data_IF_055695278924
#
_entry.id   IF_055695278924
#
_cell.length_a   1.000
_cell.length_b   1.000
_cell.length_c   1.000
_cell.angle_alpha   90.00
_cell.angle_beta   90.00
_cell.angle_gamma   90.00
#
_symmetry.space_group_name_H-M   'P 1'
#
loop_
_entity.id
_entity.type
_entity.pdbx_description
1 polymer ?
#
# COMPACT_ATOMS: atom_id res chain seq x y z
N UNK A 1 19.83 -6.97 -2.33
CA UNK A 1 18.59 -7.41 -2.22
C UNK A 1 17.21 -7.03 -2.70
N UNK A 2 17.34 -5.58 -2.18
CA UNK A 2 16.47 -4.46 -2.73
C UNK A 2 16.33 -4.08 -3.96
N UNK A 3 17.34 -4.04 -4.68
CA UNK A 3 17.11 -4.47 -6.59
C UNK A 3 16.41 -5.22 -7.34
N UNK A 4 16.63 -6.51 -6.71
CA UNK A 4 15.41 -7.46 -7.20
C UNK A 4 13.74 -7.80 -7.00
N UNK A 5 13.62 -7.73 -5.08
CA UNK A 5 12.49 -6.70 -4.66
C UNK A 5 11.95 -5.79 -5.66
N UNK A 6 12.09 -4.83 -5.65
CA UNK A 6 11.84 -3.66 -6.93
C UNK A 6 11.22 -4.19 -7.98
N UNK A 7 12.43 -4.77 -8.41
CA UNK A 7 12.01 -4.98 -10.21
C UNK A 7 11.00 -6.36 -10.14
N UNK A 8 10.28 -7.53 -9.17
CA UNK A 8 9.58 -7.73 -8.72
C UNK A 8 8.29 -7.43 -8.75
N UNK A 9 7.97 -6.34 -7.73
CA UNK A 9 7.42 -4.96 -7.52
C UNK A 9 6.66 -4.69 -9.28
N UNK A 10 7.77 -3.68 -9.78
CA UNK A 10 7.32 -3.63 -11.15
C UNK A 10 6.52 -4.41 -11.57
N UNK A 11 7.30 -5.75 -11.91
CA UNK A 11 6.82 -6.88 -12.63
C UNK A 11 5.00 -7.12 -12.12
N UNK A 12 4.63 -7.43 -11.05
CA UNK A 12 3.35 -7.12 -10.13
C UNK A 12 2.45 -5.96 -10.60
N UNK A 13 3.29 -5.05 -10.58
CA UNK A 13 2.62 -3.78 -10.87
C UNK A 13 2.01 -3.63 -12.59
N UNK A 14 2.86 -4.48 -13.40
CA UNK A 14 2.69 -4.21 -14.74
C UNK A 14 1.35 -5.01 -14.90
N UNK A 15 1.60 -6.44 -14.59
CA UNK A 15 0.39 -7.95 -14.32
C UNK A 15 -0.47 -6.99 -14.02
N UNK A 16 -0.97 -6.19 -12.86
CA UNK A 16 -2.36 -5.34 -12.53
C UNK A 16 -2.80 -4.60 -13.33
N UNK A 17 -1.71 -4.03 -14.23
CA UNK A 17 -2.46 -2.79 -15.11
C UNK A 17 -3.21 -3.84 -16.45
N UNK A 18 -1.95 -4.32 -16.94
CA UNK A 18 -2.12 -4.75 -17.87
C UNK A 18 -3.41 -6.30 -18.27
N UNK A 19 -3.40 -6.50 -17.38
CA UNK A 19 -4.57 -7.95 -16.29
C UNK A 19 -5.43 -7.69 -15.46
N UNK A 20 -6.30 -6.43 -15.69
CA UNK A 20 -6.65 -5.68 -14.43
C UNK A 20 -7.77 -6.70 -14.32
N UNK A 21 -8.43 -7.53 -14.76
CA UNK A 21 -9.87 -8.30 -14.40
C UNK A 21 -8.99 -9.38 -13.73
N UNK A 22 -8.45 -10.42 -14.60
CA UNK A 22 -7.22 -11.74 -13.44
C UNK A 22 -6.89 -11.01 -12.69
N UNK A 23 -6.34 -10.41 -12.43
CA UNK A 23 -5.84 -9.61 -10.89
C UNK A 23 -7.02 -9.17 -9.97
N UNK A 24 -8.12 -8.56 -10.17
CA UNK A 24 -8.97 -8.83 -9.46
C UNK A 24 -9.94 -10.01 -9.03
N UNK A 25 -9.88 -11.11 -9.70
CA UNK A 25 -10.05 -12.12 -10.07
C UNK A 25 -9.90 -13.09 -8.71
N UNK A 26 -7.88 -13.27 -8.94
CA UNK A 26 -7.13 -13.89 -7.85
C UNK A 26 -7.63 -13.14 -6.70
N UNK A 27 -7.56 -12.04 -6.35
CA UNK A 27 -8.39 -11.42 -4.89
C UNK A 27 -9.18 -11.81 -4.59
N UNK A 28 -10.77 -11.76 -5.48
CA UNK A 28 -11.85 -12.15 -4.80
C UNK A 28 -11.68 -13.49 -4.93
N UNK A 29 -10.73 -14.75 -5.53
CA UNK A 29 -10.88 -15.80 -4.82
C UNK A 29 -9.89 -15.92 -3.62
N UNK A 30 -8.78 -15.47 -3.71
CA UNK A 30 -7.94 -15.18 -2.11
C UNK A 30 -8.86 -15.26 -0.75
N UNK A 31 -9.48 -13.48 -1.38
CA UNK A 31 -10.68 -13.12 -0.04
C UNK A 31 -11.77 -13.73 0.36
N UNK A 32 -12.16 -14.79 -0.79
CA UNK A 32 -13.83 -14.99 -0.32
C UNK A 32 -14.34 -13.83 -0.78
N UNK A 33 -14.33 -13.00 -1.25
CA UNK A 33 -15.19 -11.93 -1.61
C UNK A 33 -15.95 -11.61 -3.43
N UNK A 34 -16.85 -11.09 -3.04
CA UNK A 34 -17.53 -10.98 -4.36
C UNK A 34 -16.48 -10.14 -5.68
N UNK A 35 -16.62 -9.96 -6.52
CA UNK A 35 -15.49 -9.76 -7.44
C UNK A 35 -16.15 -7.97 -7.84
N UNK A 36 -17.37 -7.98 -7.61
CA UNK A 36 -17.82 -6.25 -7.38
C UNK A 36 -17.22 -5.32 -6.19
N UNK A 37 -17.19 -6.01 -5.15
CA UNK A 37 -16.92 -5.73 -4.07
C UNK A 37 -14.89 -5.67 -4.22
N UNK A 38 -14.70 -6.10 -4.57
CA UNK A 38 -13.27 -6.04 -4.74
C UNK A 38 -12.85 -4.81 -5.56
N UNK A 39 -13.70 -4.97 -6.92
CA UNK A 39 -13.41 -3.54 -8.18
C UNK A 39 -13.57 -2.48 -7.32
N UNK A 40 -14.83 -2.50 -6.53
CA UNK A 40 -15.03 -0.83 -6.01
C UNK A 40 -13.89 -0.79 -4.50
N UNK A 41 -13.28 -1.38 -3.90
CA UNK A 41 -12.54 -1.38 -3.37
C UNK A 41 -11.00 -1.14 -3.92
N UNK A 42 -10.87 -1.78 -5.42
CA UNK A 42 -9.25 -1.55 -6.13
C UNK A 42 -9.87 0.04 -6.50
N UNK A 43 -11.01 0.50 -6.74
CA UNK A 43 -11.00 2.29 -6.99
C UNK A 43 -10.60 3.05 -5.97
N UNK A 44 -10.49 2.75 -4.74
CA UNK A 44 -9.98 3.65 -3.53
C UNK A 44 -8.55 3.39 -3.09
N UNK A 45 -8.04 2.52 -3.65
CA UNK A 45 -6.69 2.85 -3.56
C UNK A 45 -5.98 3.11 -4.93
N UNK A 46 -4.43 3.70 -4.08
CA UNK A 46 -3.53 3.88 -5.10
C UNK A 46 -2.25 2.81 -5.21
N UNK A 47 -2.27 2.31 -6.35
CA UNK A 47 -0.55 1.37 -5.99
C UNK A 47 0.27 1.56 -6.74
N UNK A 48 0.35 2.87 -6.70
CA UNK A 48 1.51 3.46 -7.03
C UNK A 48 2.61 2.87 -6.24
N UNK A 49 4.14 2.86 -6.76
CA UNK A 49 5.50 2.64 -5.58
C UNK A 49 5.81 3.59 -5.33
N UNK A 50 5.72 5.51 -5.85
CA UNK A 50 5.78 6.13 -5.35
C UNK A 50 5.15 6.34 -4.00
N UNK A 51 6.11 7.04 -2.74
CA UNK A 51 5.19 7.86 -1.80
C UNK A 51 5.24 9.12 -1.72
N UNK A 52 4.73 10.22 -1.49
CA UNK A 52 4.39 11.49 -1.72
C UNK A 52 4.57 11.96 -0.69
N UNK A 53 4.82 13.34 -0.41
CA UNK A 53 4.66 14.15 0.63
C UNK A 53 3.74 14.00 1.55
N UNK A 54 2.88 13.78 0.97
CA UNK A 54 1.28 13.96 1.49
C UNK A 54 1.15 12.36 2.67
N UNK A 55 1.84 11.36 1.86
CA UNK A 55 1.87 10.26 2.26
C UNK A 55 2.60 10.23 3.50
N UNK A 56 3.76 10.73 3.64
CA UNK A 56 4.66 10.92 4.53
C UNK A 56 4.07 11.90 6.01
N UNK A 57 3.29 13.38 5.55
CA UNK A 57 2.45 13.97 6.29
C UNK A 57 1.19 13.19 7.21
N UNK A 58 0.91 12.34 6.27
CA UNK A 58 0.11 11.54 6.96
C UNK A 58 -0.27 10.37 7.65
N UNK A 59 1.52 10.07 7.39
CA UNK A 59 2.50 8.14 8.40
C UNK A 59 2.84 9.40 9.61
N UNK A 60 3.23 10.47 9.74
CA UNK A 60 3.52 11.40 10.55
C UNK A 60 2.34 11.30 11.77
N UNK A 61 1.09 11.81 11.03
CA UNK A 61 0.15 12.52 11.77
C UNK A 61 -0.07 11.17 12.58
N UNK A 62 0.02 9.65 11.57
CA UNK A 62 -0.20 8.40 12.49
C UNK A 62 0.21 8.12 13.54
N UNK A 63 1.41 8.40 13.41
CA UNK A 63 2.69 7.83 13.97
C UNK A 63 2.30 9.23 15.58
N UNK A 64 1.86 10.29 15.31
CA UNK A 64 1.72 11.02 16.37
C UNK A 64 0.54 10.84 17.61
N UNK A 65 -0.61 10.32 16.82
CA UNK A 65 -1.74 10.10 17.22
C UNK A 65 -1.01 8.67 17.84
N UNK A 66 -0.37 7.63 17.22
CA UNK A 66 -0.12 6.78 17.99
C UNK A 66 0.43 6.36 19.40
N UNK A 67 1.62 7.67 19.16
CA UNK A 67 2.45 8.24 20.44
C UNK A 67 1.14 8.72 21.64
N UNK A 68 0.47 9.91 21.03
CA UNK A 68 -0.76 10.57 22.19
C UNK A 68 -1.18 9.47 23.09
N UNK A 69 -2.07 8.45 21.80
CA UNK A 69 -2.45 7.48 22.48
C UNK A 69 -1.95 6.53 23.34
N UNK A 70 -0.73 6.41 23.46
CA UNK A 70 -0.03 5.29 24.09
C UNK A 70 0.44 3.70 23.50
N UNK A 71 0.18 3.94 22.15
CA UNK A 71 -0.05 2.62 21.22
C UNK A 71 1.57 2.68 21.24
N UNK A 72 2.65 3.94 21.00
CA UNK A 72 4.01 3.47 21.17
C UNK A 72 4.77 4.10 22.33
N UNK A 73 5.61 4.16 23.00
CA UNK A 73 6.92 4.85 23.64
C UNK A 73 8.00 5.74 23.21
N UNK A 74 8.14 5.58 22.05
CA UNK A 74 9.17 6.76 21.47
C UNK A 74 8.50 7.68 20.35
N UNK A 75 8.91 8.45 19.64
CA UNK A 75 8.14 9.52 19.31
C UNK A 75 9.33 9.04 17.46
N UNK A 76 8.44 8.52 16.67
CA UNK A 76 8.87 8.35 15.43
C UNK A 76 9.25 9.31 13.98
N UNK A 77 10.24 9.85 14.18
CA UNK A 77 10.17 10.60 12.34
C UNK A 77 10.44 9.48 11.23
N UNK A 78 9.10 9.63 10.59
CA UNK A 78 8.91 8.88 9.65
C UNK A 78 9.30 9.55 8.49
N UNK A 79 10.29 10.62 8.07
CA UNK A 79 10.94 10.70 7.34
C UNK A 79 12.69 9.81 7.45
N UNK A 80 12.54 9.24 8.41
CA UNK A 80 13.69 8.03 8.68
C UNK A 80 13.86 7.13 7.64
N UNK A 81 12.57 6.56 7.65
CA UNK A 81 11.82 5.29 7.22
C UNK A 81 11.94 5.26 5.12
N UNK A 82 12.09 6.18 5.28
CA UNK A 82 12.35 6.55 3.28
C UNK A 82 13.58 6.19 2.93
N UNK A 83 14.15 6.07 2.02
CA UNK A 83 15.30 5.80 0.97
C UNK A 83 15.70 7.02 0.01
#
# INVERSE_FOLDING_TARGET
MIGRFVEAQKRVAAFMKDNQDEALQIVAEELDLDEEAVREMYACYDFSMDVTDEDKKGFQKTADFMLESGMIEEELNVNSLFL
#
